data_IF_693382338050
#
_entry.id   IF_693382338050
#
_cell.length_a   1.000
_cell.length_b   1.000
_cell.length_c   1.000
_cell.angle_alpha   90.00
_cell.angle_beta   90.00
_cell.angle_gamma   90.00
#
_symmetry.space_group_name_H-M   'P 1'
#
loop_
_entity.id
_entity.type
_entity.pdbx_description
1 polymer ?
#
# COMPACT_ATOMS: atom_id res chain seq x y z
N UNK A 1 44.29 -17.06 -29.27
CA UNK A 1 43.66 -17.80 -27.99
C UNK A 1 43.08 -17.10 -26.74
N UNK A 2 41.98 -16.36 -26.77
CA UNK A 2 40.55 -16.02 -27.00
C UNK A 2 39.89 -17.04 -26.08
N UNK A 3 38.99 -16.93 -24.68
CA UNK A 3 38.25 -16.80 -24.72
C UNK A 3 37.37 -15.30 -24.12
N UNK A 4 36.46 -15.29 -25.00
CA UNK A 4 35.57 -14.17 -24.65
C UNK A 4 34.55 -14.40 -23.59
N UNK A 5 34.53 -13.28 -23.06
CA UNK A 5 32.82 -13.79 -21.87
C UNK A 5 31.95 -12.86 -22.90
N UNK A 6 30.80 -14.04 -22.64
CA UNK A 6 29.52 -13.52 -23.49
C UNK A 6 28.58 -12.36 -22.85
N UNK A 7 28.41 -11.36 -23.44
CA UNK A 7 27.17 -10.41 -22.95
C UNK A 7 25.95 -10.91 -23.17
N UNK A 8 25.31 -10.80 -22.03
CA UNK A 8 23.91 -11.54 -21.97
C UNK A 8 22.81 -10.13 -22.30
N UNK A 9 22.44 -10.28 -24.22
CA UNK A 9 22.11 -9.49 -24.78
C UNK A 9 19.95 -10.15 -24.17
N UNK A 10 19.31 -9.63 -23.21
CA UNK A 10 17.99 -9.93 -22.94
C UNK A 10 17.48 -9.35 -24.30
N UNK A 11 16.82 -10.11 -24.92
CA UNK A 11 16.00 -9.45 -25.94
C UNK A 11 14.60 -9.67 -25.65
N UNK A 12 13.99 -8.19 -26.77
CA UNK A 12 12.52 -7.65 -26.24
C UNK A 12 12.22 -8.94 -27.47
N UNK A 13 10.69 -8.77 -26.99
CA UNK A 13 9.26 -9.69 -26.92
C UNK A 13 9.72 -11.30 -26.51
N UNK A 14 8.70 -11.70 -25.76
CA UNK A 14 6.87 -11.80 -25.57
C UNK A 14 6.57 -10.84 -24.68
N UNK A 15 6.25 -9.86 -24.90
CA UNK A 15 4.77 -9.15 -23.86
C UNK A 15 3.98 -8.80 -24.99
N UNK A 16 3.08 -10.21 -26.04
CA UNK A 16 1.51 -9.70 -26.25
C UNK A 16 1.08 -11.25 -26.45
N UNK A 17 0.10 -11.12 -25.14
CA UNK A 17 -0.75 -12.06 -24.89
C UNK A 17 -2.08 -12.24 -23.84
N UNK A 18 -2.33 -10.67 -23.77
CA UNK A 18 -3.51 -9.96 -23.40
C UNK A 18 -4.66 -9.79 -24.46
N UNK A 19 -4.88 -10.42 -25.05
CA UNK A 19 -5.99 -9.71 -26.02
C UNK A 19 -6.87 -11.32 -25.86
N UNK A 20 -8.23 -11.36 -25.03
CA UNK A 20 -9.17 -11.75 -25.26
C UNK A 20 -10.06 -12.45 -23.84
N UNK A 21 -10.60 -11.54 -22.84
CA UNK A 21 -11.31 -11.43 -22.33
C UNK A 21 -12.53 -10.40 -22.07
N UNK A 22 -13.38 -10.53 -23.66
CA UNK A 22 -14.48 -9.57 -23.85
C UNK A 22 -15.60 -9.93 -23.12
N UNK A 23 -15.62 -10.20 -21.65
CA UNK A 23 -16.86 -10.26 -20.79
C UNK A 23 -16.85 -8.97 -20.41
N UNK A 24 -18.32 -8.42 -20.79
CA UNK A 24 -19.18 -6.77 -20.39
C UNK A 24 -19.25 -7.34 -19.20
N UNK A 25 -19.07 -7.33 -18.14
CA UNK A 25 -19.10 -7.60 -16.69
C UNK A 25 -19.24 -5.47 -16.53
N UNK A 26 -20.73 -5.85 -16.15
CA UNK A 26 -21.30 -4.22 -15.28
C UNK A 26 -20.36 -4.45 -14.21
N UNK A 27 -18.97 -4.73 -14.29
CA UNK A 27 -18.71 -4.33 -12.96
C UNK A 27 -19.23 -2.81 -12.49
N UNK A 28 -19.29 -3.14 -11.29
CA UNK A 28 -20.76 -1.86 -10.35
C UNK A 28 -19.76 -0.89 -10.61
N UNK A 29 -19.75 -0.02 -10.74
CA UNK A 29 -18.57 1.25 -11.01
C UNK A 29 -18.35 1.74 -9.64
N UNK A 30 -18.95 1.06 -8.38
CA UNK A 30 -18.90 1.18 -6.88
C UNK A 30 -18.58 -0.03 -6.44
N UNK A 31 -17.32 -0.70 -6.97
CA UNK A 31 -16.61 -2.08 -6.44
C UNK A 31 -15.53 -1.37 -6.54
N UNK A 32 -14.48 -1.74 -5.31
CA UNK A 32 -12.82 -1.50 -5.27
C UNK A 32 -12.30 -1.62 -6.21
N UNK A 33 -12.67 -2.28 -7.57
CA UNK A 33 -12.20 -2.69 -8.56
C UNK A 33 -12.41 -1.27 -9.47
N UNK A 34 -13.75 -0.86 -9.33
CA UNK A 34 -14.08 0.59 -10.12
C UNK A 34 -12.70 1.81 -10.27
N UNK A 35 -12.33 1.13 -8.47
CA UNK A 35 -11.46 2.58 -7.69
C UNK A 35 -9.89 1.86 -8.25
N UNK A 36 -9.64 1.23 -8.92
CA UNK A 36 -8.47 0.19 -9.06
C UNK A 36 -7.53 -0.17 -7.78
N UNK A 37 -8.39 -0.05 -6.81
CA UNK A 37 -7.76 -0.54 -5.31
C UNK A 37 -6.94 -1.83 -5.43
N UNK A 38 -7.59 -2.68 -5.54
CA UNK A 38 -6.58 -4.31 -5.77
C UNK A 38 -4.85 -3.96 -6.72
N UNK A 39 -5.17 -3.22 -8.12
CA UNK A 39 -3.68 -2.67 -8.36
C UNK A 39 -3.16 -1.77 -7.95
N UNK A 40 -3.43 -0.77 -7.06
CA UNK A 40 -2.73 0.12 -6.24
C UNK A 40 -2.20 -0.74 -5.45
N UNK A 41 -2.89 -1.45 -4.68
CA UNK A 41 -2.49 -2.20 -3.74
C UNK A 41 -1.24 -3.04 -4.15
N UNK A 42 -1.54 -3.75 -5.24
CA UNK A 42 -0.14 -4.29 -5.56
C UNK A 42 1.12 -3.49 -6.57
N UNK A 43 0.88 -2.74 -6.59
CA UNK A 43 1.56 -1.27 -7.04
C UNK A 43 2.87 -1.26 -5.70
N UNK A 44 1.76 -1.04 -4.70
CA UNK A 44 2.60 -0.28 -2.83
C UNK A 44 3.48 -1.39 -2.67
N UNK A 45 2.58 -2.58 -2.60
CA UNK A 45 3.35 -3.78 -1.82
C UNK A 45 5.09 -3.80 -2.84
N UNK A 46 4.38 -4.00 -4.04
CA UNK A 46 5.88 -3.97 -4.92
C UNK A 46 6.99 -3.07 -4.64
N UNK A 47 6.33 -1.99 -4.30
CA UNK A 47 6.87 -0.54 -4.56
C UNK A 47 8.05 -0.99 -2.94
N UNK A 48 7.23 -1.19 -1.87
CA UNK A 48 7.83 -1.17 -0.58
C UNK A 48 8.98 -2.81 -0.57
N UNK A 49 8.30 -3.70 -1.28
CA UNK A 49 9.73 -5.16 -1.68
C UNK A 49 10.54 -4.46 -2.04
N UNK A 50 10.76 -3.37 -3.24
CA UNK A 50 11.88 -3.13 -3.53
C UNK A 50 12.68 -1.91 -2.54
N UNK A 51 11.81 -1.14 -1.58
CA UNK A 51 12.37 -0.09 -0.85
C UNK A 51 13.20 -1.23 -0.04
N UNK A 52 12.61 -2.06 0.46
CA UNK A 52 13.17 -2.96 1.74
C UNK A 52 14.89 -4.03 0.99
N UNK A 53 14.92 -4.06 -0.30
CA UNK A 53 15.72 -4.53 -1.02
C UNK A 53 17.29 -3.48 -1.43
N UNK A 54 16.51 -2.37 -1.52
CA UNK A 54 17.59 -0.99 -2.01
C UNK A 54 17.80 -0.39 -0.12
N UNK A 55 17.69 -0.99 1.01
CA UNK A 55 17.68 -0.82 1.84
C UNK A 55 18.59 -1.60 2.54
N UNK A 56 18.28 -3.05 2.33
CA UNK A 56 19.83 -4.21 2.36
C UNK A 56 20.91 -3.62 2.06
N UNK A 57 21.45 -3.60 0.84
CA UNK A 57 21.78 -2.81 -0.19
C UNK A 57 22.68 -1.80 0.34
N UNK A 58 21.80 -0.66 0.35
CA UNK A 58 23.12 0.40 1.56
C UNK A 58 22.98 0.34 2.15
N UNK A 59 22.56 -0.43 3.63
CA UNK A 59 23.65 -0.93 4.53
C UNK A 59 24.76 -1.61 4.15
N UNK A 60 24.37 -2.47 2.90
CA UNK A 60 25.68 -3.22 3.03
C UNK A 60 26.52 -2.60 2.22
N UNK A 61 26.38 -1.27 1.84
CA UNK A 61 27.77 -0.73 1.50
C UNK A 61 28.22 0.33 2.26
N UNK A 62 27.26 0.53 3.02
CA UNK A 62 27.95 1.29 4.79
C UNK A 62 28.82 0.81 5.41
N UNK A 63 28.69 -0.48 5.29
CA UNK A 63 29.23 -1.86 6.39
C UNK A 63 30.67 -1.87 5.42
N UNK A 64 30.46 -1.99 4.23
CA UNK A 64 31.83 -2.24 3.55
C UNK A 64 32.93 -0.61 3.44
N UNK A 65 32.11 0.15 3.88
CA UNK A 65 32.90 1.88 3.76
C UNK A 65 33.45 2.03 5.21
N UNK A 66 32.70 0.97 6.16
CA UNK A 66 33.85 1.38 7.45
C UNK A 66 34.74 -0.10 7.56
N UNK A 67 34.25 -1.28 7.38
CA UNK A 67 35.86 -2.24 6.84
C UNK A 67 36.80 -1.78 6.14
N UNK A 68 36.70 -0.48 4.93
CA UNK A 68 37.57 -0.10 4.21
C UNK A 68 38.29 1.18 4.90
N UNK A 69 37.60 1.48 5.52
CA UNK A 69 38.50 2.77 6.97
C UNK A 69 39.08 2.11 7.66
N UNK A 70 38.65 0.98 8.49
CA UNK A 70 39.33 0.14 9.44
C UNK A 70 40.66 -0.35 8.68
N UNK A 71 40.59 -0.90 7.43
CA UNK A 71 41.39 -1.41 6.91
C UNK A 71 42.80 -0.31 6.27
N UNK A 72 42.22 0.71 5.80
CA UNK A 72 43.09 1.81 5.63
C UNK A 72 43.86 2.58 7.22
N UNK A 73 43.02 2.42 7.92
CA UNK A 73 43.91 3.23 9.14
C UNK A 73 44.56 2.03 9.32
N UNK A 74 44.95 0.98 9.53
CA UNK A 74 46.02 0.14 9.91
C UNK A 74 46.57 0.02 8.72
N UNK A 75 46.70 -0.50 7.44
CA UNK A 75 47.96 -0.31 6.25
C UNK A 75 48.70 1.24 6.01
N UNK A 76 48.11 2.31 6.59
CA UNK A 76 48.19 3.51 7.17
C UNK A 76 49.19 3.68 7.59
N UNK A 77 48.66 3.47 8.79
CA UNK A 77 50.02 2.95 10.14
C UNK A 77 50.80 2.37 10.29
N UNK A 78 50.62 1.16 9.43
CA UNK A 78 51.97 0.28 9.53
C UNK A 78 53.07 1.00 8.37
N UNK A 79 52.25 1.94 7.23
CA UNK A 79 53.21 2.35 6.77
C UNK A 79 53.66 3.80 6.95
N UNK A 80 53.00 4.34 7.80
CA UNK A 80 53.67 5.85 8.59
C UNK A 80 54.52 5.21 9.77
N UNK A 81 54.45 4.07 10.48
CA UNK A 81 55.59 2.89 11.19
C UNK A 81 56.84 2.89 10.13
N UNK A 82 56.81 2.18 9.27
CA UNK A 82 57.84 1.69 7.94
C UNK A 82 58.30 3.16 8.18
N UNK A 83 57.80 4.63 7.66
CA UNK A 83 58.36 5.60 7.25
C UNK A 83 59.38 6.46 8.51
N UNK A 84 58.24 6.72 9.76
CA UNK A 84 58.75 7.67 10.97
C UNK A 84 59.66 6.51 12.03
N UNK A 85 59.33 5.15 11.80
CA UNK A 85 60.54 4.40 12.05
C UNK A 85 62.20 5.33 12.02
N UNK A 86 62.36 5.93 12.22
CA UNK A 86 63.65 6.76 12.33
C UNK A 86 64.48 5.46 13.53
N UNK A 87 63.79 4.64 14.10
CA UNK A 87 64.35 3.47 15.21
C UNK A 87 64.22 2.36 14.18
N UNK A 88 64.70 2.74 12.24
CA UNK A 88 65.32 1.90 11.62
C UNK A 88 66.46 1.97 11.76
N UNK A 89 66.32 0.67 12.91
CA UNK A 89 68.33 0.37 13.00
C UNK A 89 68.32 -0.14 11.87
N UNK A 90 69.34 0.50 11.24
CA UNK A 90 70.57 0.93 10.60
C UNK A 90 71.04 -0.34 10.72
N UNK A 91 70.95 -1.47 10.92
CA UNK A 91 70.54 -2.43 11.68
C UNK A 91 70.69 -1.64 13.69
N UNK A 92 70.58 -3.06 14.35
CA UNK A 92 71.85 -2.50 15.79
C UNK A 92 73.10 -1.40 14.92
N UNK A 93 73.81 -0.29 15.61
CA UNK A 93 74.89 0.28 15.29
C UNK A 93 75.59 -0.84 14.43
N UNK A 94 75.86 -1.99 15.08
CA UNK A 94 76.70 -3.68 14.64
C UNK A 94 76.29 -4.04 12.99
N UNK A 95 74.90 -3.68 12.98
CA UNK A 95 74.52 -3.84 11.58
C UNK A 95 74.65 -3.29 9.87
N UNK A 96 75.19 -2.33 10.51
CA UNK A 96 76.03 -1.12 9.30
C UNK A 96 77.41 -0.78 10.00
N UNK A 97 77.85 -1.45 11.15
CA UNK A 97 79.32 -1.52 11.41
C UNK A 97 79.99 -2.53 10.47
N UNK A 98 81.22 -2.27 10.08
CA UNK A 98 82.12 -3.64 9.20
C UNK A 98 82.08 -4.51 10.34
N UNK A 99 81.40 -5.77 10.36
CA UNK A 99 81.65 -6.94 11.15
C UNK A 99 82.64 -7.44 10.83
N UNK A 100 84.00 -7.59 11.14
CA UNK A 100 85.32 -8.27 10.99
C UNK A 100 85.11 -9.46 11.11
N UNK A 101 84.28 -10.38 11.58
CA UNK A 101 84.25 -11.92 12.02
C UNK A 101 83.36 -12.20 10.47
N UNK A 102 82.45 -11.24 10.40
CA UNK A 102 81.33 -11.58 8.94
C UNK A 102 82.77 -11.71 7.22
N UNK A 103 83.83 -10.29 7.84
CA UNK A 103 84.18 -9.61 6.91
C UNK A 103 85.60 -10.02 7.23
N UNK A 104 86.63 -11.05 7.66
CA UNK A 104 87.91 -11.48 7.60
C UNK A 104 88.84 -10.90 7.19
N UNK A 105 89.74 -9.84 8.08
CA UNK A 105 90.69 -9.69 7.86
C UNK A 105 91.78 -10.25 6.86
N UNK A 106 92.35 -10.17 5.61
CA UNK A 106 93.36 -10.62 4.99
C UNK A 106 92.28 -11.11 3.27
N UNK A 107 90.78 -10.90 3.81
CA UNK A 107 89.68 -11.08 1.90
C UNK A 107 90.14 -9.59 1.21
N UNK A 108 90.74 -9.87 0.30
CA UNK A 108 90.66 -8.38 -1.00
C UNK A 108 89.30 -8.09 -1.22
N UNK A 109 87.96 -8.72 -1.03
CA UNK A 109 87.10 -8.28 -1.79
C UNK A 109 86.17 -7.84 -0.35
N UNK A 110 86.52 -7.74 1.19
CA UNK A 110 85.61 -7.37 2.24
C UNK A 110 84.95 -6.44 2.24
N UNK A 111 85.20 -5.39 1.73
CA UNK A 111 84.69 -3.93 1.57
C UNK A 111 83.47 -4.02 0.48
N UNK A 112 83.91 -4.47 -0.30
CA UNK A 112 82.83 -4.78 -1.69
C UNK A 112 82.03 -5.42 -1.01
N UNK A 113 82.42 -6.74 -0.43
CA UNK A 113 81.27 -7.46 0.02
C UNK A 113 80.29 -7.18 1.22
N UNK A 114 80.39 -6.26 2.16
CA UNK A 114 80.54 -5.86 2.71
C UNK A 114 79.18 -4.74 2.49
N UNK A 115 79.68 -3.83 1.45
CA UNK A 115 78.79 -2.39 0.49
C UNK A 115 77.73 -3.17 -0.30
N UNK A 116 78.01 -4.70 -0.84
CA UNK A 116 77.03 -5.24 -1.70
C UNK A 116 76.12 -5.62 -0.62
N UNK A 117 76.22 -6.55 0.66
CA UNK A 117 75.18 -6.73 1.36
C UNK A 117 74.50 -5.84 2.25
N UNK A 118 75.25 -4.07 2.39
CA UNK A 118 74.45 -3.12 2.80
C UNK A 118 73.27 -2.78 1.67
N UNK A 119 74.07 -2.91 0.57
CA UNK A 119 72.66 -1.93 -0.82
C UNK A 119 71.69 -3.06 -0.91
N UNK A 120 72.11 -4.66 -0.36
CA UNK A 120 70.84 -5.53 -0.88
C UNK A 120 69.64 -5.82 0.38
N UNK A 121 70.19 -5.15 1.55
CA UNK A 121 69.66 -4.69 3.19
C UNK A 121 68.59 -3.48 2.79
N UNK A 122 69.11 -2.01 2.40
CA UNK A 122 68.71 -1.15 1.92
C UNK A 122 67.55 -1.36 0.33
N UNK A 123 68.04 -2.14 -0.18
CA UNK A 123 67.05 -2.07 -1.42
C UNK A 123 65.56 -3.08 -0.85
N UNK A 124 66.24 -4.05 0.70
CA UNK A 124 64.82 -4.91 0.82
C UNK A 124 64.05 -3.53 1.57
N UNK A 125 64.51 -3.14 2.43
CA UNK A 125 63.92 -2.06 3.16
C UNK A 125 63.23 -0.97 2.48
N UNK A 126 63.50 -0.63 1.65
CA UNK A 126 63.33 0.16 0.50
C UNK A 126 61.92 -0.02 -0.16
N UNK A 127 62.06 -2.03 -0.67
CA UNK A 127 61.13 -2.32 -1.33
C UNK A 127 60.03 -2.26 -0.37
N UNK A 128 60.35 -2.52 1.51
CA UNK A 128 58.99 -2.58 2.02
C UNK A 128 58.17 -1.32 2.27
N UNK A 129 58.71 -0.73 2.57
CA UNK A 129 58.25 1.19 2.85
C UNK A 129 57.75 1.44 1.27
N UNK A 130 57.92 1.30 -0.06
CA UNK A 130 57.26 1.35 -0.94
C UNK A 130 55.87 0.90 -1.08
N UNK A 131 56.19 -0.97 -0.76
CA UNK A 131 54.97 -1.59 -0.64
C UNK A 131 54.03 -1.45 -0.20
N UNK A 132 54.54 -0.65 1.17
CA UNK A 132 53.29 -0.23 2.64
C UNK A 132 52.30 1.14 2.09
N UNK A 133 53.42 1.79 1.44
CA UNK A 133 53.19 3.08 0.79
C UNK A 133 51.63 2.72 -0.36
N UNK A 134 51.92 2.27 -0.94
CA UNK A 134 51.04 1.52 -2.23
C UNK A 134 49.60 0.80 -1.90
N UNK A 135 49.93 0.12 -0.72
CA UNK A 135 48.65 -0.67 0.03
C UNK A 135 48.14 0.92 0.75
N UNK A 136 48.82 1.53 1.50
CA UNK A 136 48.19 2.57 1.96
C UNK A 136 47.09 3.45 1.02
N UNK A 137 47.82 3.61 0.28
CA UNK A 137 47.51 4.35 -1.20
C UNK A 137 46.02 3.92 -1.62
N UNK A 138 46.50 2.51 -2.20
CA UNK A 138 45.09 1.71 -2.36
C UNK A 138 44.01 1.43 -1.80
N UNK A 139 44.29 1.53 -0.29
CA UNK A 139 43.02 1.13 1.06
C UNK A 139 42.46 2.36 0.89
N UNK A 140 42.99 4.11 0.86
CA UNK A 140 42.44 5.13 0.63
C UNK A 140 41.12 5.50 -0.97
N UNK A 141 41.85 5.02 -1.42
CA UNK A 141 41.47 4.77 -2.87
C UNK A 141 39.69 4.06 -2.60
N UNK A 142 39.86 2.55 -2.33
CA UNK A 142 38.65 1.92 -1.98
C UNK A 142 37.94 2.16 -0.69
N UNK A 143 38.39 3.11 0.32
CA UNK A 143 37.19 3.87 1.04
C UNK A 143 37.01 4.99 0.47
N UNK A 144 37.51 5.60 -0.68
CA UNK A 144 36.75 6.62 -1.13
C UNK A 144 35.45 6.38 -2.09
N UNK A 145 36.02 5.48 -2.92
CA UNK A 145 35.22 4.62 -3.80
C UNK A 145 33.82 3.59 -2.75
N UNK A 146 33.87 3.30 -1.56
CA UNK A 146 33.13 2.86 -0.78
C UNK A 146 31.77 3.67 -0.37
N UNK A 147 32.22 5.00 0.35
CA UNK A 147 32.29 6.13 0.50
C UNK A 147 30.88 6.67 -0.98
N UNK A 148 31.18 6.82 -1.62
CA UNK A 148 30.94 7.39 -3.21
C UNK A 148 29.59 6.21 -3.18
N UNK A 149 29.86 4.74 -2.79
CA UNK A 149 28.36 4.20 -3.23
C UNK A 149 27.85 3.72 -2.95
N UNK A 150 28.27 3.75 -1.08
CA UNK A 150 27.15 4.21 0.14
C UNK A 150 25.94 5.63 -0.53
N UNK A 151 26.91 6.73 -0.85
CA UNK A 151 26.22 7.74 -0.43
C UNK A 151 24.99 7.75 -2.08
N UNK A 152 25.69 7.17 -3.22
CA UNK A 152 24.81 6.83 -4.41
C UNK A 152 23.55 5.87 -3.83
N UNK A 153 23.89 4.42 -3.17
CA UNK A 153 22.60 3.88 -2.43
C UNK A 153 22.02 4.42 -1.56
N UNK A 154 22.20 5.22 -0.93
CA UNK A 154 21.30 5.99 0.39
C UNK A 154 20.41 7.61 -0.55
N UNK A 155 21.12 7.80 -1.64
CA UNK A 155 20.75 8.49 -2.40
C UNK A 155 19.16 7.78 -2.93
N UNK A 156 19.27 6.55 -3.89
CA UNK A 156 18.47 5.93 -4.55
C UNK A 156 17.61 4.99 -3.35
N UNK A 157 17.89 4.75 -2.03
CA UNK A 157 16.60 4.68 -1.06
C UNK A 157 15.72 5.70 -1.21
N UNK A 158 16.13 6.59 -0.64
CA UNK A 158 15.58 8.28 -0.19
C UNK A 158 14.74 8.36 -1.62
N UNK A 159 15.22 8.19 -3.03
CA UNK A 159 14.15 7.96 -4.15
C UNK A 159 13.31 7.16 -4.12
N UNK A 160 13.00 5.75 -3.78
CA UNK A 160 12.67 5.17 -3.46
C UNK A 160 11.58 4.88 -2.18
N UNK A 161 12.08 5.87 -1.49
CA UNK A 161 11.34 5.73 -0.13
C UNK A 161 10.19 6.97 -1.08
N UNK A 162 10.13 8.23 -1.50
CA UNK A 162 9.61 8.95 -1.79
C UNK A 162 8.79 8.35 -2.87
N UNK A 163 9.12 7.48 -3.87
CA UNK A 163 7.96 6.51 -4.87
C UNK A 163 6.88 6.07 -4.22
N UNK A 164 7.84 5.15 -2.91
CA UNK A 164 6.48 4.33 -2.04
C UNK A 164 5.31 5.01 -1.76
N UNK A 165 6.04 5.95 -0.89
CA UNK A 165 4.91 7.14 -0.49
C UNK A 165 4.00 8.16 -1.21
N UNK A 166 4.51 7.97 -2.59
CA UNK A 166 2.83 8.43 -3.45
C UNK A 166 2.52 7.44 -3.79
N UNK A 167 2.82 6.41 -4.37
CA UNK A 167 2.08 5.49 -4.20
C UNK A 167 1.30 4.85 -3.13
N UNK A 168 1.35 4.64 -1.86
CA UNK A 168 0.49 4.53 -0.93
C UNK A 168 -0.23 5.75 -0.67
N UNK A 169 -0.37 6.94 -1.04
CA UNK A 169 -1.14 8.05 -0.70
C UNK A 169 -2.04 8.38 -1.95
N UNK A 170 -1.95 7.25 -3.20
CA UNK A 170 -2.53 7.34 -4.28
C UNK A 170 -3.70 6.48 -4.05
N UNK A 171 -3.16 5.13 -2.91
CA UNK A 171 -3.68 4.01 -2.77
C UNK A 171 -4.79 4.63 -1.58
N UNK A 172 -4.73 5.39 -0.77
CA UNK A 172 -5.50 5.63 0.10
C UNK A 172 -6.65 6.79 -0.08
N UNK A 173 -5.86 7.53 -1.26
CA UNK A 173 -7.27 8.48 -1.84
C UNK A 173 -7.93 7.49 -2.62
N UNK A 174 -7.67 6.76 -3.02
CA UNK A 174 -8.57 5.69 -4.05
C UNK A 174 -9.98 5.36 -2.98
N UNK A 175 -9.39 4.83 -1.97
CA UNK A 175 -9.95 4.19 -1.18
C UNK A 175 -10.87 5.23 -0.17
N UNK A 176 -10.77 6.72 0.03
CA UNK A 176 -11.26 7.41 0.20
C UNK A 176 -12.39 7.76 -0.55
N UNK A 177 -12.23 7.91 -1.82
CA UNK A 177 -12.82 8.11 -2.96
C UNK A 177 -14.34 6.93 -3.20
N UNK A 178 -13.81 5.63 -2.71
CA UNK A 178 -14.03 4.55 -2.62
C UNK A 178 -15.62 4.84 -1.82
N UNK A 179 -14.93 5.04 -0.64
CA UNK A 179 -15.91 5.26 0.46
C UNK A 179 -16.90 6.31 0.07
N UNK A 180 -16.86 7.47 0.10
CA UNK A 180 -17.40 8.64 -0.71
C UNK A 180 -18.21 8.30 -1.52
N UNK A 181 -17.97 7.87 -2.44
CA UNK A 181 -18.85 6.99 -4.17
C UNK A 181 -19.98 6.58 -3.04
N UNK A 182 -19.69 5.31 -2.58
CA UNK A 182 -20.47 4.55 -1.43
C UNK A 182 -21.32 5.08 -0.79
N UNK A 183 -21.57 5.80 0.25
CA UNK A 183 -21.83 6.80 0.84
C UNK A 183 -22.91 7.96 0.76
N UNK A 184 -22.65 8.01 -0.90
CA UNK A 184 -23.42 9.46 -1.40
C UNK A 184 -24.30 8.28 -2.06
N UNK A 185 -24.08 7.08 -2.63
CA UNK A 185 -25.47 6.03 -3.42
C UNK A 185 -26.16 5.57 -2.19
N UNK A 186 -25.75 5.42 -0.98
CA UNK A 186 -26.64 4.89 -0.22
C UNK A 186 -27.21 6.19 0.19
N UNK A 187 -27.08 7.46 0.22
CA UNK A 187 -27.70 8.63 0.39
C UNK A 187 -28.77 8.83 -0.66
N UNK A 188 -28.78 8.79 -1.86
CA UNK A 188 -29.55 8.88 -2.87
C UNK A 188 -30.39 7.64 -2.76
N UNK A 189 -30.05 6.35 -2.39
CA UNK A 189 -30.82 5.46 -2.50
C UNK A 189 -32.21 5.62 -1.14
N UNK A 190 -31.65 6.40 0.16
CA UNK A 190 -32.49 6.91 1.15
C UNK A 190 -33.10 8.10 0.79
N UNK A 191 -33.10 9.11 0.09
CA UNK A 191 -33.37 9.77 -0.63
C UNK A 191 -34.72 9.76 -2.03
N UNK A 192 -34.54 8.70 -2.74
CA UNK A 192 -35.57 7.81 -3.22
C UNK A 192 -36.81 7.21 -2.63
N UNK A 193 -36.21 6.63 -1.55
CA UNK A 193 -37.82 6.03 -0.55
C UNK A 193 -38.07 6.95 0.07
N UNK A 194 -37.76 8.06 0.22
CA UNK A 194 -38.55 8.82 1.54
C UNK A 194 -39.53 9.92 0.66
N UNK A 195 -38.72 10.22 -0.70
CA UNK A 195 -39.20 11.41 -1.58
C UNK A 195 -40.33 10.18 -2.08
N UNK A 196 -40.51 8.80 -2.63
CA UNK A 196 -41.52 7.72 -2.97
C UNK A 196 -42.35 7.83 -1.78
N UNK A 197 -42.31 7.50 -0.70
CA UNK A 197 -43.34 7.39 0.35
C UNK A 197 -43.88 8.62 0.81
N UNK A 198 -43.44 9.65 0.69
CA UNK A 198 -43.97 11.43 0.87
C UNK A 198 -44.95 11.33 -0.51
N UNK A 199 -44.84 10.39 -1.71
CA UNK A 199 -45.55 10.83 -2.67
C UNK A 199 -46.74 9.34 -2.16
N UNK A 200 -46.47 8.38 -1.78
CA UNK A 200 -47.34 7.48 -2.07
C UNK A 200 -48.31 7.77 -0.71
N UNK A 201 -48.29 8.46 0.40
CA UNK A 201 -48.63 8.80 1.56
C UNK A 201 -49.76 9.95 0.81
N UNK A 202 -49.36 11.08 0.59
CA UNK A 202 -50.21 12.13 -0.33
C UNK A 202 -51.27 11.32 -1.35
N UNK A 203 -51.19 10.69 -1.77
CA UNK A 203 -51.65 9.98 -3.44
C UNK A 203 -53.07 9.09 -2.43
N UNK A 204 -52.33 8.24 -0.71
CA UNK A 204 -53.20 7.84 -0.39
C UNK A 204 -53.97 8.21 0.57
N UNK A 205 -54.08 9.53 1.06
CA UNK A 205 -54.80 10.20 1.34
C UNK A 205 -55.93 11.06 0.39
N UNK A 206 -55.49 10.96 -0.78
CA UNK A 206 -56.47 11.47 -1.61
C UNK A 206 -57.51 10.28 -2.24
N UNK A 207 -56.72 9.26 -1.91
CA UNK A 207 -57.71 8.24 -2.35
C UNK A 207 -58.59 7.37 -0.97
N UNK A 208 -58.14 8.00 -0.34
CA UNK A 208 -59.24 7.39 1.16
C UNK A 208 -60.23 8.38 0.84
N UNK A 209 -60.34 9.75 -0.12
CA UNK A 209 -61.46 10.47 0.14
C UNK A 209 -62.48 10.57 -0.57
N UNK A 210 -61.69 9.60 -1.51
CA UNK A 210 -62.28 9.11 -3.27
C UNK A 210 -62.77 7.91 -2.56
N UNK A 211 -62.28 7.06 -1.85
CA UNK A 211 -62.61 5.99 -1.04
C UNK A 211 -64.26 6.20 -0.46
N UNK A 212 -64.59 7.21 0.66
CA UNK A 212 -65.48 7.84 1.58
C UNK A 212 -66.77 7.78 0.48
N UNK A 213 -66.74 8.49 -0.84
CA UNK A 213 -66.80 9.10 -2.07
C UNK A 213 -67.98 7.44 -2.63
N UNK A 214 -66.71 6.64 -3.47
CA UNK A 214 -67.72 5.46 -3.50
C UNK A 214 -68.29 4.72 -3.13
N UNK A 215 -67.84 4.54 -1.74
CA UNK A 215 -68.58 3.97 -0.12
C UNK A 215 -69.84 4.54 -0.81
N UNK A 216 -69.96 5.70 -0.45
CA UNK A 216 -71.45 6.33 -0.71
C UNK A 216 -72.05 6.33 -2.21
N UNK A 217 -71.72 6.19 -2.81
CA UNK A 217 -72.14 6.00 -4.26
C UNK A 217 -73.11 4.73 -4.16
N UNK A 218 -71.59 3.64 -4.28
CA UNK A 218 -72.27 2.45 -3.93
C UNK A 218 -73.85 2.26 -2.79
N UNK A 219 -73.52 2.89 -1.86
CA UNK A 219 -74.92 2.23 -1.07
C UNK A 219 -75.79 2.92 -1.63
N UNK A 220 -75.92 4.06 -2.36
CA UNK A 220 -76.83 4.45 -3.40
C UNK A 220 -77.58 3.63 -4.10
N UNK A 221 -76.43 2.65 -5.13
CA UNK A 221 -76.66 2.17 -5.80
C UNK A 221 -77.29 0.44 -5.22
N UNK A 222 -76.83 0.45 -4.40
CA UNK A 222 -76.94 -0.97 -3.43
C UNK A 222 -78.71 -0.78 -3.43
N UNK A 223 -79.29 0.35 -2.70
CA UNK A 223 -80.41 0.43 -1.94
C UNK A 223 -81.45 1.12 -3.34
N UNK A 224 -80.55 1.24 -4.60
CA UNK A 224 -81.70 1.78 -5.77
C UNK A 224 -81.96 0.22 -6.73
N UNK A 225 -80.95 -0.79 -5.89
CA UNK A 225 -80.63 -2.68 -6.44
C UNK A 225 -82.11 -2.87 -5.81
N UNK A 226 -82.46 -3.13 -4.35
CA UNK A 226 -83.30 -3.06 -3.31
C UNK A 226 -84.14 -2.63 -4.41
N UNK A 227 -84.97 -1.45 -4.41
CA UNK A 227 -86.27 -0.70 -4.66
C UNK A 227 -87.09 -1.93 -6.20
N UNK A 228 -85.57 -1.62 -7.16
CA UNK A 228 -86.41 -2.77 -8.33
C UNK A 228 -86.56 -3.85 -8.08
N UNK A 229 -85.72 -4.70 -6.95
CA UNK A 229 -86.28 -5.60 -6.77
C UNK A 229 -87.57 -5.88 -6.04
N UNK A 230 -88.49 -4.73 -5.56
CA UNK A 230 -89.54 -4.85 -5.01
C UNK A 230 -90.82 -4.83 -5.87
N UNK A 231 -90.69 -4.43 -6.82
CA UNK A 231 -91.33 -4.76 -8.21
C UNK A 231 -92.02 -6.08 -8.51
N UNK A 232 -91.07 -7.54 -8.13
CA UNK A 232 -91.86 -8.83 -8.10
C UNK A 232 -92.24 -9.14 -7.07
N UNK A 233 -92.74 -8.21 -5.65
CA UNK A 233 -93.37 -8.37 -4.94
C UNK A 233 -94.76 -8.31 -4.89
N UNK A 234 -95.90 -9.34 -4.43
CA UNK A 234 -97.32 -9.40 -4.07
C UNK A 234 -97.39 -7.47 -3.12
N UNK A 235 -96.97 -7.42 -1.74
CA UNK A 235 -97.38 -6.19 -1.47
C UNK A 235 -95.79 -5.28 -1.66
N UNK A 236 -96.22 -4.78 -2.23
CA UNK A 236 -95.04 -3.55 -2.86
C UNK A 236 -94.67 -2.69 -2.06
N UNK A 237 -95.76 -2.14 -1.38
CA UNK A 237 -95.94 -1.08 0.13
C UNK A 237 -95.26 -2.00 0.91
N UNK A 238 -95.12 -3.32 1.63
CA UNK A 238 -94.41 -3.54 2.57
C UNK A 238 -92.51 -3.55 2.13
N UNK A 239 -92.51 -4.10 0.41
CA UNK A 239 -90.89 -4.09 0.02
C UNK A 239 -90.51 -2.62 0.34
N UNK A 240 -91.44 -1.49 0.27
CA UNK A 240 -90.18 -0.71 -0.16
C UNK A 240 -90.22 -0.19 1.41
N UNK A 241 -90.86 0.12 2.20
CA UNK A 241 -90.27 0.32 4.01
C UNK A 241 -89.31 -0.73 4.14
N UNK A 242 -89.11 -2.29 3.92
CA UNK A 242 -87.49 -2.75 3.98
C UNK A 242 -86.84 -1.90 3.32
N UNK A 243 -86.92 -1.67 2.12
CA UNK A 243 -85.60 -1.36 1.42
C UNK A 243 -85.32 -0.10 2.03
N UNK A 244 -85.80 0.97 2.77
CA UNK A 244 -85.86 2.24 3.37
C UNK A 244 -85.09 2.01 4.46
N UNK A 245 -85.84 1.01 5.27
CA UNK A 245 -84.82 1.03 6.43
C UNK A 245 -83.58 -0.66 6.80
N UNK A 246 -83.41 -0.96 5.37
CA UNK A 246 -81.72 -1.50 5.20
C UNK A 246 -80.73 -0.96 4.71
N UNK A 247 -79.71 -1.20 6.47
CA UNK A 247 -78.33 -0.69 6.36
C UNK A 247 -77.55 -1.49 5.56
N UNK A 248 -76.82 -0.78 4.24
CA UNK A 248 -75.87 -1.21 3.24
C UNK A 248 -74.55 -1.08 3.79
N UNK A 249 -74.51 0.09 4.54
CA UNK A 249 -72.97 0.38 5.14
C UNK A 249 -71.97 -1.03 5.26
N UNK A 250 -72.59 -1.96 5.76
CA UNK A 250 -71.52 -3.44 6.01
C UNK A 250 -71.81 -4.21 5.13
N UNK A 251 -72.45 -3.89 3.32
CA UNK A 251 -72.34 -4.89 2.37
C UNK A 251 -71.52 -4.75 2.02
N UNK A 252 -70.78 -6.56 1.41
CA UNK A 252 -69.79 -6.50 1.06
C UNK A 252 -68.91 -5.69 -0.01
N UNK A 253 -70.13 -5.37 -0.99
CA UNK A 253 -69.65 -4.30 -2.44
C UNK A 253 -69.06 -3.06 -1.77
N UNK A 254 -69.54 -2.79 -0.52
CA UNK A 254 -69.19 -1.39 -0.04
C UNK A 254 -67.61 -1.59 0.75
N UNK A 255 -67.72 -2.68 1.89
CA UNK A 255 -66.97 -2.64 2.65
C UNK A 255 -65.11 -2.96 1.84
N UNK A 256 -65.92 -3.87 0.54
CA UNK A 256 -64.46 -4.16 -0.25
C UNK A 256 -63.31 -3.20 -1.02
N UNK A 257 -64.22 -1.93 -1.11
CA UNK A 257 -63.64 -1.31 -1.42
C UNK A 257 -62.91 -0.16 -0.34
N UNK A 258 -61.66 -1.07 -0.22
CA UNK A 258 -60.71 -0.51 0.82
C UNK A 258 -59.19 -0.20 -0.12
N UNK A 259 -58.61 0.92 0.00
CA UNK A 259 -57.20 0.95 -0.03
C UNK A 259 -56.36 0.70 1.37
N UNK A 260 -55.93 -0.52 1.16
CA UNK A 260 -54.99 -0.75 2.41
C UNK A 260 -53.51 0.48 2.37
N UNK A 261 -53.53 0.86 4.01
CA UNK A 261 -52.10 1.25 4.07
C UNK A 261 -51.09 0.14 4.09
N UNK A 262 -49.97 0.61 3.85
CA UNK A 262 -48.55 0.35 3.98
C UNK A 262 -47.56 0.34 4.34
N UNK A 263 -46.89 -0.24 4.61
CA UNK A 263 -45.69 0.26 5.94
C UNK A 263 -44.25 0.71 4.89
N UNK A 264 -43.69 2.22 5.39
CA UNK A 264 -42.25 2.43 4.84
C UNK A 264 -41.30 1.38 4.24
N UNK A 265 -40.85 1.37 3.05
CA UNK A 265 -40.22 0.18 2.67
C UNK A 265 -38.74 0.74 3.90
N UNK A 266 -38.17 -0.33 4.50
CA UNK A 266 -37.13 -0.41 4.90
C UNK A 266 -35.89 -0.25 3.92
N UNK A 267 -35.11 1.09 4.40
CA UNK A 267 -33.52 1.40 3.85
C UNK A 267 -32.81 0.69 4.44
N UNK A 268 -31.70 0.12 3.99
CA UNK A 268 -30.85 -1.36 4.86
C UNK A 268 -29.66 -0.24 4.94
N UNK A 269 -28.79 -0.28 5.78
CA UNK A 269 -28.42 0.88 6.57
C UNK A 269 -26.90 0.55 5.25
N UNK A 270 -26.19 1.73 5.22
CA UNK A 270 -24.94 1.52 3.95
C UNK A 270 -23.88 1.04 4.56
N UNK A 271 -23.63 -0.14 3.75
CA UNK A 271 -22.80 -1.67 4.39
C UNK A 271 -21.64 -1.14 3.41
N UNK A 272 -20.67 -1.01 4.24
CA UNK A 272 -18.78 -0.94 3.75
C UNK A 272 -17.93 -1.66 3.81
N UNK A 273 -17.20 -2.73 3.22
CA UNK A 273 -16.08 -3.46 4.03
C UNK A 273 -15.03 -2.91 4.85
N UNK A 274 -15.00 -2.35 5.35
CA UNK A 274 -13.52 -1.80 6.40
C UNK A 274 -12.50 -2.60 5.94
N UNK A 275 -12.44 -3.55 5.20
CA UNK A 275 -10.84 -3.89 4.84
C UNK A 275 -10.51 -3.04 3.56
N UNK A 276 -12.27 -1.88 2.75
CA UNK A 276 -11.52 -1.51 1.71
C UNK A 276 -11.48 -0.23 1.94
N UNK A 277 -11.12 0.47 3.23
CA UNK A 277 -11.51 1.92 3.41
C UNK A 277 -10.18 2.33 4.25
N UNK A 278 -9.32 3.24 4.10
CA UNK A 278 -8.05 3.60 4.64
C UNK A 278 -8.40 4.10 6.42
N UNK A 279 -7.64 4.18 6.92
CA UNK A 279 -7.59 4.47 8.19
C UNK A 279 -7.90 3.03 8.94
N UNK A 280 -8.70 2.10 8.63
CA UNK A 280 -8.87 0.99 9.33
C UNK A 280 -7.32 -0.42 9.46
N UNK A 281 -7.69 -0.58 10.87
CA UNK A 281 -6.67 -1.91 10.96
C UNK A 281 -6.79 -3.04 9.94
N UNK A 282 -8.03 -3.63 9.57
CA UNK A 282 -8.23 -4.39 8.47
C UNK A 282 -8.19 -4.27 7.59
N UNK A 283 -7.67 -2.62 7.04
CA UNK A 283 -7.26 -2.53 5.73
C UNK A 283 -6.11 -2.13 4.96
N UNK A 284 -5.17 -1.79 6.50
CA UNK A 284 -3.37 -2.36 6.42
C UNK A 284 -2.83 -3.57 6.03
N UNK A 285 -4.57 -4.43 6.74
CA UNK A 285 -3.78 -5.74 6.82
C UNK A 285 -4.02 -6.15 5.47
N UNK A 286 -4.54 -6.21 4.80
CA UNK A 286 -4.93 -6.37 3.90
C UNK A 286 -4.24 -6.08 2.42
N UNK A 287 -3.96 -4.45 2.80
CA UNK A 287 -3.13 -3.49 1.32
C UNK A 287 -1.65 -3.63 2.12
N UNK A 288 -1.53 -3.46 3.21
CA UNK A 288 -0.15 -3.18 3.65
C UNK A 288 0.73 -4.58 4.44
N UNK A 289 -0.36 -5.71 4.63
CA UNK A 289 0.61 -6.99 5.25
C UNK A 289 1.77 -6.63 5.88
N UNK A 290 2.72 -7.30 5.72
CA UNK A 290 4.01 -7.60 6.10
C UNK A 290 4.99 -6.09 6.13
N UNK A 291 4.51 -5.31 5.26
CA UNK A 291 5.32 -3.97 5.02
C UNK A 291 4.91 -2.73 5.96
N UNK A 292 3.99 -3.12 7.23
CA UNK A 292 3.69 -1.99 8.33
C UNK A 292 4.77 -0.94 8.78
N UNK A 293 6.23 -1.90 8.93
CA UNK A 293 7.56 -0.92 9.26
C UNK A 293 7.99 0.06 8.44
N UNK A 294 7.35 -0.33 7.08
CA UNK A 294 7.83 0.78 6.02
C UNK A 294 6.92 1.93 5.65
N UNK A 295 5.67 1.64 5.90
CA UNK A 295 4.74 2.29 5.35
C UNK A 295 4.38 3.51 6.33
N UNK A 296 3.79 5.12 5.85
CA UNK A 296 3.33 6.23 6.91
C UNK A 296 2.18 6.10 6.97
N UNK A 297 2.11 6.81 8.06
CA UNK A 297 0.38 6.88 8.66
C UNK A 297 -0.28 7.30 7.66
N UNK A 298 -1.46 6.65 7.78
CA UNK A 298 -2.47 7.39 6.56
C UNK A 298 -2.62 9.00 6.52
N UNK A 299 -2.45 9.73 5.72
CA UNK A 299 -2.23 11.44 5.62
C UNK A 299 -3.96 11.34 5.03
N UNK A 300 -4.63 10.75 4.31
CA UNK A 300 -6.14 10.96 3.37
C UNK A 300 -6.99 11.14 4.57
N UNK A 301 -7.56 12.35 4.02
CA UNK A 301 -9.00 13.03 4.73
C UNK A 301 -10.10 11.82 5.11
N UNK A 302 -9.98 10.82 5.04
CA UNK A 302 -11.22 9.73 5.79
C UNK A 302 -10.42 9.06 6.56
N UNK A 303 -9.33 8.80 6.66
CA UNK A 303 -8.02 8.07 7.45
C UNK A 303 -8.54 9.35 9.30
N UNK A 304 -8.80 8.47 10.06
CA UNK A 304 -9.02 8.94 11.46
C UNK A 304 -7.58 9.58 11.76
N UNK A 305 -6.58 10.85 12.25
CA UNK A 305 -6.14 10.97 12.33
C UNK A 305 -6.05 10.35 14.23
N UNK A 306 -4.86 10.07 14.02
CA UNK A 306 -4.26 8.76 15.64
C UNK A 306 -4.23 7.96 15.11
N UNK A 307 -4.88 7.00 14.86
CA UNK A 307 -5.45 5.80 14.41
C UNK A 307 -4.32 5.05 13.98
N UNK A 308 -2.98 5.15 14.45
CA UNK A 308 -2.05 3.65 13.83
C UNK A 308 -2.27 2.46 14.55
N UNK A 309 -2.48 1.35 13.66
CA UNK A 309 -2.71 0.03 14.16
C UNK A 309 -1.27 0.02 14.86
N UNK A 310 -1.13 -0.31 15.66
CA UNK A 310 0.54 -0.47 16.54
C UNK A 310 -0.24 -1.64 16.73
N UNK A 311 0.91 -2.86 16.56
CA UNK A 311 0.97 -4.18 16.93
C UNK A 311 0.44 -4.47 18.58
N UNK A 312 0.77 -3.51 19.30
CA UNK A 312 0.43 -3.77 21.21
C UNK A 312 -0.97 -3.92 21.01
N UNK A 313 -1.80 -3.28 20.43
CA UNK A 313 -3.52 -3.33 20.57
C UNK A 313 -4.27 -4.64 20.09
N UNK A 314 -3.43 -5.19 19.38
CA UNK A 314 -4.26 -6.08 18.71
C UNK A 314 -4.32 -7.22 19.53
N UNK A 315 -3.69 -7.57 20.41
CA UNK A 315 -3.99 -8.95 21.54
C UNK A 315 -4.81 -9.07 22.43
N UNK A 316 -5.43 -7.74 22.23
CA UNK A 316 -6.48 -7.92 23.70
C UNK A 316 -8.31 -7.24 23.11
N UNK A 317 -8.34 -7.70 21.79
CA UNK A 317 -9.89 -7.84 21.11
C UNK A 317 -10.17 -9.64 20.79
#
# INVERSE_FOLDING_TARGET
MAKFCPRRRKSRQDVEGYKNASATANVSRYSPDGFRLPVLANEHRNCRQIQAKVQKYWEAMEELAKDAKARMEVLCAYYAGNETSRTFPVGTSRDCLFNTDRYPAGSERRYIDFLQDQLAWWDKEYMKIRQSREQCEQAKQDLEDYQRHAAEAKNVFGQNLAYCAKAQESLDEASCSYKAAVKEKCTDAGGCVDNSWKTYNGTLQQAKVEETFLKAQMRAVMRIDCYLGVFELKDVAAGIEACKHKDYRNHTNVTAMEFPTQSKPHVPACRYDFADIAGYCSYEDKYYSHTFGLSDPCTASCCKAGASCNASTRETV
#
